data_IF_492253424410
#
_entry.id   IF_492253424410
#
_cell.length_a   1.000
_cell.length_b   1.000
_cell.length_c   1.000
_cell.angle_alpha   90.00
_cell.angle_beta   90.00
_cell.angle_gamma   90.00
#
_symmetry.space_group_name_H-M   'P 1'
#
loop_
_entity.id
_entity.type
_entity.pdbx_description
1 polymer ?
#
# COMPACT_ATOMS: atom_id res chain seq x y z
N UNK A 1 8.06 -7.10 -11.36
CA UNK A 1 8.19 -5.98 -12.26
C UNK A 1 8.02 -4.63 -11.73
N UNK A 2 7.73 -3.67 -12.55
CA UNK A 2 6.93 -2.75 -11.76
C UNK A 2 5.82 -2.85 -11.35
N UNK A 3 5.30 -2.32 -9.93
CA UNK A 3 4.16 -2.33 -8.81
C UNK A 3 3.30 -1.49 -9.65
N UNK A 4 4.26 -0.38 -10.66
CA UNK A 4 3.46 0.34 -11.65
C UNK A 4 2.37 -0.17 -12.92
N UNK A 5 2.55 -1.56 -12.95
CA UNK A 5 2.21 -2.15 -14.22
C UNK A 5 0.69 -2.93 -13.56
N UNK A 6 0.84 -3.03 -12.59
CA UNK A 6 -0.14 -3.73 -11.70
C UNK A 6 -1.38 -3.27 -10.56
N UNK A 7 -0.49 -2.04 -10.47
CA UNK A 7 -1.51 -1.16 -9.45
C UNK A 7 -0.96 0.61 -9.92
N UNK A 8 -2.46 1.05 -9.92
CA UNK A 8 -1.96 2.47 -9.84
C UNK A 8 -2.13 3.42 -8.58
N UNK A 9 -0.96 4.12 -8.33
CA UNK A 9 -0.63 4.62 -7.23
C UNK A 9 -0.82 6.07 -7.09
N UNK A 10 -1.74 7.03 -6.61
CA UNK A 10 -2.22 8.32 -6.51
C UNK A 10 -1.93 8.96 -5.36
N UNK A 11 -0.95 10.33 -5.58
CA UNK A 11 -0.87 11.05 -3.73
C UNK A 11 -1.89 11.79 -3.74
N UNK A 12 -1.94 12.21 -2.72
CA UNK A 12 -3.11 13.02 -2.59
C UNK A 12 -2.73 13.91 -1.08
N UNK A 13 -1.86 14.92 -1.79
CA UNK A 13 -1.15 15.43 -0.99
C UNK A 13 -1.69 16.36 -0.32
N UNK A 14 -2.85 16.97 -0.48
CA UNK A 14 -3.92 17.88 0.23
C UNK A 14 -4.50 16.98 2.02
N UNK A 15 -4.34 15.98 1.40
CA UNK A 15 -4.81 15.03 2.68
C UNK A 15 -3.69 14.50 3.52
N UNK A 16 -2.91 14.09 2.82
CA UNK A 16 -1.68 13.24 3.31
C UNK A 16 -1.98 11.77 3.20
N UNK A 17 -2.31 11.42 1.87
CA UNK A 17 -2.99 10.44 1.57
C UNK A 17 -2.72 9.46 0.32
N UNK A 18 -2.09 7.99 0.06
CA UNK A 18 -1.88 7.81 -1.16
C UNK A 18 -3.10 6.07 -1.02
N UNK A 19 -3.71 6.56 -2.58
CA UNK A 19 -4.39 5.70 -2.53
C UNK A 19 -3.43 4.80 -3.81
N UNK A 20 -3.50 3.95 -3.61
CA UNK A 20 -3.29 2.76 -4.66
C UNK A 20 -4.12 1.43 -4.95
N UNK A 21 -4.07 1.84 -6.31
CA UNK A 21 -5.75 0.58 -7.12
C UNK A 21 -4.89 -0.24 -8.07
N UNK A 22 -5.34 -1.60 -7.44
CA UNK A 22 -4.44 -2.77 -8.24
C UNK A 22 -5.25 -3.01 -8.99
N UNK A 23 -4.54 -3.81 -10.32
CA UNK A 23 -5.46 -4.75 -11.21
C UNK A 23 -5.15 -5.82 -11.60
N UNK A 24 -5.59 -7.04 -11.29
CA UNK A 24 -5.50 -7.95 -11.30
C UNK A 24 -4.75 -8.79 -10.43
N UNK A 25 -4.86 -8.18 -8.93
CA UNK A 25 -4.47 -8.50 -7.62
C UNK A 25 -5.91 -9.24 -6.91
N UNK A 26 -5.74 -10.43 -6.43
CA UNK A 26 -6.75 -10.95 -5.67
C UNK A 26 -6.88 -10.24 -4.34
N UNK A 27 -8.36 -9.97 -3.73
CA UNK A 27 -8.39 -8.87 -2.82
C UNK A 27 -8.04 -9.61 -1.59
N UNK A 28 -8.16 -11.35 -1.29
CA UNK A 28 -7.50 -11.35 0.08
C UNK A 28 -6.45 -11.22 0.30
N UNK A 29 -5.21 -11.38 -0.90
CA UNK A 29 -4.29 -10.90 -0.51
C UNK A 29 -4.14 -9.49 -0.54
N UNK A 30 -4.15 -8.59 -1.04
CA UNK A 30 -4.53 -6.98 -0.27
C UNK A 30 -5.10 -6.77 0.66
N UNK A 31 -6.07 -7.99 1.73
CA UNK A 31 -6.36 -8.15 2.12
C UNK A 31 -5.55 -8.13 3.68
N UNK A 32 -4.83 -9.46 3.29
CA UNK A 32 -3.66 -10.12 4.29
C UNK A 32 -2.27 -9.00 4.35
N UNK A 33 -1.98 -8.25 3.10
CA UNK A 33 -1.39 -7.09 3.32
C UNK A 33 -1.35 -5.59 4.26
N UNK A 34 -3.03 -5.51 3.87
CA UNK A 34 -3.37 -4.40 4.93
C UNK A 34 -3.19 -4.77 6.70
N UNK A 35 -3.75 -6.42 6.77
CA UNK A 35 -3.87 -6.75 8.11
C UNK A 35 -2.35 -6.82 8.49
N UNK A 36 -1.35 -7.18 7.74
CA UNK A 36 0.25 -7.58 8.13
C UNK A 36 0.65 -5.51 8.43
N UNK A 37 0.27 -4.61 8.16
CA UNK A 37 0.56 -3.58 7.86
C UNK A 37 -0.06 -2.82 8.78
N UNK A 38 -1.09 -3.16 9.66
CA UNK A 38 -2.22 -2.37 10.02
C UNK A 38 -1.55 -3.06 11.59
N UNK A 39 -1.24 -4.71 11.46
CA UNK A 39 -0.58 -4.93 12.99
C UNK A 39 0.96 -4.77 13.45
N UNK A 40 1.26 -3.53 12.22
CA UNK A 40 3.04 -3.35 12.72
C UNK A 40 3.80 -4.31 12.07
N UNK A 41 3.72 -5.27 11.63
CA UNK A 41 4.28 -6.24 11.10
C UNK A 41 4.47 -6.39 9.45
N UNK A 42 4.54 -5.19 9.25
CA UNK A 42 4.14 -5.16 7.93
C UNK A 42 5.83 -5.57 6.54
N UNK A 43 5.72 -6.72 6.81
CA UNK A 43 7.32 -7.56 5.74
C UNK A 43 7.49 -6.77 4.88
N UNK A 44 6.79 -5.84 3.87
CA UNK A 44 7.04 -5.24 2.95
C UNK A 44 7.86 -4.08 3.27
N UNK A 45 7.58 -3.30 4.23
CA UNK A 45 8.00 -1.58 4.48
C UNK A 45 9.58 -1.65 4.79
N UNK A 46 10.00 -0.62 5.00
CA UNK A 46 11.00 -0.25 5.89
C UNK A 46 10.60 0.31 7.43
N UNK A 47 11.24 0.16 8.10
CA UNK A 47 10.47 0.41 9.71
C UNK A 47 10.54 2.26 9.72
N UNK A 48 10.75 3.19 8.74
CA UNK A 48 10.71 4.20 8.73
C UNK A 48 9.16 4.63 7.60
N UNK A 49 8.83 4.08 7.14
CA UNK A 49 7.89 3.91 6.08
C UNK A 49 6.63 3.73 7.47
N UNK A 50 6.73 2.81 8.20
CA UNK A 50 5.81 2.18 9.20
C UNK A 50 5.43 3.26 9.97
N UNK A 51 6.79 4.01 10.55
CA UNK A 51 6.64 5.36 11.21
C UNK A 51 6.17 6.60 10.35
N UNK A 52 5.95 6.56 9.44
CA UNK A 52 5.01 7.46 8.76
C UNK A 52 3.51 6.72 8.17
N UNK A 53 3.21 5.77 8.07
CA UNK A 53 1.92 5.69 7.99
C UNK A 53 1.37 5.52 8.99
N UNK A 54 0.36 5.87 9.04
CA UNK A 54 -0.71 6.59 10.24
C UNK A 54 -2.31 5.35 10.62
N UNK A 55 -2.72 4.99 8.69
CA UNK A 55 -3.21 4.15 8.42
C UNK A 55 -3.23 3.17 7.71
N UNK A 56 -3.63 2.16 7.16
CA UNK A 56 -3.83 1.44 6.01
C UNK A 56 -5.08 0.49 5.91
N UNK A 57 -5.86 0.96 4.55
CA UNK A 57 -7.16 0.58 4.71
C UNK A 57 -7.48 -0.06 3.38
N UNK A 58 -8.14 -0.74 3.34
CA UNK A 58 -8.88 -1.69 2.03
C UNK A 58 -10.16 -1.27 1.81
N UNK A 59 -10.45 -0.44 0.50
CA UNK A 59 -11.43 0.13 0.43
C UNK A 59 -12.52 -0.81 -0.15
N UNK A 60 -14.07 -0.97 0.15
CA UNK A 60 -14.76 -1.63 -0.14
C UNK A 60 -14.78 -2.33 -1.37
N UNK A 61 -14.07 -2.00 -2.46
CA UNK A 61 -14.30 -2.31 -4.03
C UNK A 61 -13.08 -3.62 -3.59
N UNK A 62 -12.31 -3.68 -2.76
CA UNK A 62 -11.20 -5.00 -2.91
C UNK A 62 -10.26 -4.88 -3.57
N UNK A 63 -9.71 -3.94 -4.22
CA UNK A 63 -8.98 -3.64 -5.26
C UNK A 63 -8.08 -2.55 -4.50
N UNK A 64 -8.87 -1.12 -4.19
CA UNK A 64 -8.12 -0.03 -3.85
C UNK A 64 -7.78 -0.51 -1.98
N UNK A 65 -6.30 0.02 -1.94
CA UNK A 65 -5.55 0.42 -0.79
C UNK A 65 -5.41 1.82 -0.26
N UNK A 66 -6.56 2.17 0.67
CA UNK A 66 -6.26 3.84 1.23
C UNK A 66 -4.89 3.90 2.08
N UNK A 67 -3.80 4.49 1.93
CA UNK A 67 -2.61 4.79 3.08
C UNK A 67 -2.94 5.93 3.72
N UNK A 68 -2.90 6.78 4.70
CA UNK A 68 -2.90 7.63 5.62
C UNK A 68 -1.81 7.92 5.90
N UNK A 69 -1.30 9.46 5.72
CA UNK A 69 0.17 9.25 6.66
C UNK A 69 0.54 10.20 6.12
N UNK A 70 2.23 10.61 6.70
CA UNK A 70 3.10 11.14 6.06
C UNK A 70 4.41 10.70 5.27
N UNK A 71 3.31 9.73 3.76
CA UNK A 71 4.11 9.08 3.19
C UNK A 71 3.92 9.31 1.74
N UNK A 72 4.60 9.26 0.55
CA UNK A 72 4.64 10.15 -0.62
C UNK A 72 4.82 8.59 -1.17
N UNK A 73 3.87 8.21 -2.99
CA UNK A 73 3.32 7.94 -3.85
C UNK A 73 4.85 6.95 -3.83
N UNK A 74 6.01 7.61 -4.10
CA UNK A 74 7.00 6.62 -4.08
C UNK A 74 7.88 5.56 -3.74
N UNK A 75 7.27 6.11 -2.07
CA UNK A 75 7.83 5.03 -0.94
C UNK A 75 6.55 3.77 -1.07
N UNK A 76 5.45 4.14 -0.97
CA UNK A 76 4.44 3.10 -1.22
C UNK A 76 4.83 2.43 -2.24
N UNK A 77 4.94 2.75 -3.07
CA UNK A 77 5.65 1.88 -4.98
C UNK A 77 6.58 1.00 -4.16
N UNK A 78 7.22 1.38 -3.82
CA UNK A 78 9.08 0.56 -3.22
C UNK A 78 8.67 -0.61 -2.40
N UNK A 79 7.38 0.23 -1.19
CA UNK A 79 7.40 -0.97 -0.29
C UNK A 79 6.28 -2.00 -1.03
N UNK A 80 5.39 -1.37 -2.00
CA UNK A 80 4.49 -2.56 -2.54
C UNK A 80 4.98 -3.17 -3.59
N UNK A 81 6.01 -2.86 -4.17
CA UNK A 81 7.19 -3.62 -5.13
C UNK A 81 7.99 -4.70 -4.61
N UNK A 82 8.44 -4.62 -2.75
CA UNK A 82 8.82 -5.92 -2.27
C UNK A 82 7.94 -6.90 -1.81
N UNK A 83 6.88 -6.55 -1.72
CA UNK A 83 5.56 -7.23 -1.60
C UNK A 83 5.11 -8.10 -2.78
N UNK A 84 5.12 -7.63 -4.34
CA UNK A 84 5.09 -8.15 -5.68
C UNK A 84 5.70 -9.01 -5.72
N UNK A 85 6.95 -9.23 -5.01
CA UNK A 85 8.07 -10.26 -5.57
C UNK A 85 7.50 -11.38 -5.00
N UNK A 86 6.90 -11.65 -3.21
CA UNK A 86 6.40 -12.35 -2.54
C UNK A 86 5.12 -12.86 -3.29
N UNK A 87 4.13 -12.40 -4.34
CA UNK A 87 2.98 -12.88 -5.13
C UNK A 87 3.05 -13.61 -6.10
#
# INVERSE_FOLDING_TARGET
>A
MDIREVAKIKEESDSGKVIVEFSGVETEKLQDLVNECSSGTCSCGSEEFLTNVESFVLSEDGKTIEISGNVSAKEVAETLKDWEKDL
#
